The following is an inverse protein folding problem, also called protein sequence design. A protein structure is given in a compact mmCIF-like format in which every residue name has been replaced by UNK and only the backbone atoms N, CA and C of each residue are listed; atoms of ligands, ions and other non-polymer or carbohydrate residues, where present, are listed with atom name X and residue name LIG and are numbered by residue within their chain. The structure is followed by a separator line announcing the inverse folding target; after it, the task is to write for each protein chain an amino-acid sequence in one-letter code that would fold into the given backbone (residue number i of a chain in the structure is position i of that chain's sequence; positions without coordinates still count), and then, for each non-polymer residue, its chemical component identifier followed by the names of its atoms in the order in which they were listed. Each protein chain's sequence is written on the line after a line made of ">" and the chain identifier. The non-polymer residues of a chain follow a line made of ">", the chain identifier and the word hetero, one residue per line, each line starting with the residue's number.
data_IF_532996881631
#
_entry.id   IF_532996881631
#
_cell.length_a   1.000
_cell.length_b   1.000
_cell.length_c   1.000
_cell.angle_alpha   90.00
_cell.angle_beta   90.00
_cell.angle_gamma   90.00
#
_symmetry.space_group_name_H-M   'P 1'
#
loop_
_entity.id
_entity.type
_entity.pdbx_description
1 polymer ?
#
# COMPACT_ATOMS: atom_id res chain seq x y z
N UNK A 1 -20.03 -1.55 43.25
CA UNK A 1 -19.01 -1.41 42.02
C UNK A 1 -18.12 -1.85 42.69
N UNK A 2 -17.19 -2.59 42.15
CA UNK A 2 -16.03 -2.91 42.42
C UNK A 2 -14.38 -2.02 42.15
N UNK A 3 -14.29 -1.03 42.97
CA UNK A 3 -12.71 -0.35 42.64
C UNK A 3 -11.95 -0.52 42.04
N UNK A 4 -11.33 -0.74 40.41
CA UNK A 4 -10.13 -0.90 40.25
C UNK A 4 -9.32 -0.47 40.78
N UNK A 5 -8.01 -0.67 41.85
CA UNK A 5 -7.39 -0.44 42.61
C UNK A 5 -6.01 -0.14 41.75
N UNK A 6 -5.99 -1.05 40.58
CA UNK A 6 -4.20 -1.05 40.05
C UNK A 6 -4.35 -1.66 38.61
N UNK A 7 -4.15 -1.33 37.44
CA UNK A 7 -4.04 -1.81 35.98
C UNK A 7 -2.53 -2.12 36.05
N UNK A 8 -1.76 -3.38 35.66
CA UNK A 8 -0.60 -3.48 35.63
C UNK A 8 -0.42 -4.06 33.59
N UNK A 9 0.36 -3.78 32.96
CA UNK A 9 0.76 -4.20 31.54
C UNK A 9 2.24 -4.21 31.43
N UNK A 10 2.64 -5.41 30.43
CA UNK A 10 4.13 -5.24 29.86
C UNK A 10 4.15 -4.50 28.47
N UNK A 11 5.31 -3.05 29.11
CA UNK A 11 5.45 -2.41 28.34
C UNK A 11 6.81 -2.22 27.24
N UNK A 12 7.00 -3.92 27.56
CA UNK A 12 8.16 -3.94 26.36
C UNK A 12 8.00 -4.07 25.45
N UNK A 13 6.48 -4.52 24.83
CA UNK A 13 6.23 -5.12 23.86
C UNK A 13 4.52 -4.39 23.75
N UNK A 14 4.50 -3.56 22.52
CA UNK A 14 3.02 -2.84 22.24
C UNK A 14 2.22 -3.99 21.34
N UNK A 15 1.01 -4.52 21.04
CA UNK A 15 0.13 -4.00 20.32
C UNK A 15 -0.29 -3.11 19.43
N UNK A 16 -0.38 -2.45 17.50
CA UNK A 16 -0.92 -1.77 17.03
C UNK A 16 -2.53 -2.03 16.45
N UNK A 17 -3.41 -2.06 16.50
CA UNK A 17 -4.48 -2.09 15.97
C UNK A 17 -4.72 -1.00 14.66
N UNK A 18 -4.81 -1.82 14.03
CA UNK A 18 -4.86 -1.06 12.23
C UNK A 18 -6.06 -1.29 12.09
N UNK A 19 -7.01 -0.15 11.29
CA UNK A 19 -8.39 -0.30 10.38
C UNK A 19 -7.79 -0.82 9.57
N UNK A 20 -8.54 -1.86 8.97
CA UNK A 20 -8.57 -2.74 7.62
C UNK A 20 -9.78 -2.70 6.73
N UNK A 21 -10.23 -1.67 5.95
CA UNK A 21 -11.65 -1.49 5.37
C UNK A 21 -11.68 -2.77 4.81
N UNK A 22 -13.41 -2.36 4.95
CA UNK A 22 -14.04 -4.26 3.99
C UNK A 22 -14.10 -4.25 2.87
N UNK A 23 -13.51 -3.39 2.20
CA UNK A 23 -13.07 -4.00 0.45
C UNK A 23 -11.84 -4.06 0.69
N UNK A 24 -10.95 -4.13 1.25
CA UNK A 24 -9.91 -4.60 1.06
C UNK A 24 -8.79 -5.86 2.23
N UNK A 25 -10.20 -6.25 2.72
CA UNK A 25 -10.41 -7.25 3.89
C UNK A 25 -9.38 -8.96 3.19
N UNK A 26 -10.27 -8.93 1.92
CA UNK A 26 -10.72 -9.87 1.28
C UNK A 26 -8.59 -10.03 0.66
N UNK A 27 -7.96 -9.49 0.67
CA UNK A 27 -6.76 -9.10 -0.30
C UNK A 27 -5.43 -9.25 0.51
N UNK A 28 -5.77 -9.19 2.07
CA UNK A 28 -4.94 -9.05 3.45
C UNK A 28 -4.82 -10.34 4.01
N UNK A 29 -3.70 -10.97 4.17
CA UNK A 29 -3.74 -12.34 5.13
C UNK A 29 -2.64 -12.26 6.16
N UNK A 30 -2.93 -13.02 7.25
CA UNK A 30 -1.79 -12.78 8.31
C UNK A 30 -0.50 -13.16 7.90
N UNK A 31 0.75 -12.51 8.24
CA UNK A 31 2.10 -12.52 7.64
C UNK A 31 2.51 -11.44 6.69
N UNK A 32 1.16 -10.84 5.88
CA UNK A 32 1.81 -9.78 5.06
C UNK A 32 2.83 -8.97 5.87
N UNK A 33 3.76 -8.40 5.24
CA UNK A 33 4.42 -7.07 5.71
C UNK A 33 3.61 -5.81 5.87
N UNK A 34 4.24 -5.09 6.68
CA UNK A 34 3.45 -3.79 7.16
C UNK A 34 4.66 -3.14 7.58
N UNK A 35 4.95 -1.81 7.07
CA UNK A 35 5.70 -0.69 7.34
C UNK A 35 4.67 0.30 8.60
N UNK A 36 5.09 0.73 9.93
CA UNK A 36 4.68 1.70 10.70
C UNK A 36 5.50 2.98 11.00
N UNK A 37 5.07 4.14 11.55
CA UNK A 37 5.75 5.69 11.71
C UNK A 37 4.72 5.64 12.97
N UNK A 38 5.33 6.54 14.45
CA UNK A 38 4.41 7.34 14.87
C UNK A 38 4.39 8.48 14.44
N UNK A 39 3.07 9.26 15.23
CA UNK A 39 2.62 10.43 14.35
C UNK A 39 3.67 11.69 14.90
N UNK A 40 4.27 11.49 16.32
CA UNK A 40 5.38 11.59 16.51
C UNK A 40 6.69 11.93 15.89
N UNK A 41 7.21 10.88 15.49
CA UNK A 41 7.92 10.61 14.37
C UNK A 41 7.95 10.21 13.20
N UNK A 42 7.58 10.72 12.20
CA UNK A 42 7.10 10.10 10.83
C UNK A 42 8.48 9.97 10.12
N UNK A 43 9.85 10.68 10.20
CA UNK A 43 10.50 10.13 9.61
C UNK A 43 11.27 8.94 9.24
N UNK A 44 10.65 8.15 11.20
CA UNK A 44 11.37 6.96 11.50
C UNK A 44 10.44 5.85 11.13
N UNK A 45 10.43 4.80 10.36
CA UNK A 45 9.69 3.67 9.18
C UNK A 45 10.18 2.86 10.14
N UNK A 46 9.33 2.18 10.90
CA UNK A 46 9.67 0.42 11.48
C UNK A 46 8.72 -0.01 10.45
N UNK A 47 9.31 -2.08 10.25
CA UNK A 47 8.96 -3.04 9.53
C UNK A 47 8.81 -3.91 10.69
N UNK A 48 7.48 -4.85 10.41
CA UNK A 48 6.63 -5.76 11.26
C UNK A 48 5.73 -6.66 10.35
N UNK A 49 5.52 -7.36 10.97
CA UNK A 49 4.65 -8.24 9.69
C UNK A 49 3.05 -8.25 10.65
N UNK A 50 1.84 -8.23 10.34
CA UNK A 50 0.36 -8.73 10.13
C UNK A 50 0.25 -9.86 11.09
N UNK A 51 0.37 -9.85 11.97
CA UNK A 51 0.17 -11.01 13.09
C UNK A 51 -1.63 -11.85 12.79
N UNK A 52 -2.10 -10.77 12.97
CA UNK A 52 -3.38 -11.86 12.99
C UNK A 52 -4.90 -10.61 12.56
N UNK A 53 -6.03 -10.56 11.73
CA UNK A 53 -6.85 -9.96 11.42
C UNK A 53 -8.21 -10.33 12.34
N UNK A 54 -8.92 -9.95 13.17
CA UNK A 54 -9.89 -9.91 13.87
C UNK A 54 -11.16 -10.50 13.00
N UNK A 55 -11.76 -11.42 13.58
CA UNK A 55 -13.40 -11.84 12.89
C UNK A 55 -14.11 -11.45 12.96
N UNK A 56 -14.68 -10.70 13.55
CA UNK A 56 -15.83 -9.38 13.30
C UNK A 56 -15.20 -8.37 13.69
N UNK A 57 -16.21 -7.16 13.02
CA UNK A 57 -16.30 -5.98 13.92
C UNK A 57 -16.40 -5.89 15.70
N UNK A 58 -15.02 -4.88 15.77
CA UNK A 58 -15.16 -5.37 17.51
C UNK A 58 -15.42 -4.04 17.79
N UNK A 59 -16.52 -3.50 18.30
CA UNK A 59 -17.57 -2.98 19.20
C UNK A 59 -17.30 -3.32 20.45
N UNK A 60 -16.26 -3.34 21.63
CA UNK A 60 -16.16 -4.01 22.30
C UNK A 60 -16.46 -2.79 23.51
N UNK A 61 -17.53 -2.31 23.79
CA UNK A 61 -17.98 -1.55 25.06
C UNK A 61 -18.42 -1.93 25.93
N UNK A 62 -17.44 -2.07 27.04
CA UNK A 62 -17.65 -2.75 28.54
C UNK A 62 -18.38 -3.94 28.47
N UNK A 63 -17.22 -4.43 27.62
CA UNK A 63 -17.37 -5.72 27.60
C UNK A 63 -18.79 -7.01 27.17
N UNK A 64 -19.44 -6.61 26.32
CA UNK A 64 -20.26 -6.30 25.65
C UNK A 64 -20.35 -6.52 23.99
N UNK A 65 -20.49 -7.45 23.39
CA UNK A 65 -20.82 -7.37 22.05
C UNK A 65 -21.54 -6.45 21.60
N UNK A 66 -21.27 -5.16 20.88
CA UNK A 66 -22.81 -4.83 20.15
C UNK A 66 -22.37 -4.51 18.62
N UNK A 67 -23.12 -4.94 18.12
CA UNK A 67 -23.51 -4.77 17.00
C UNK A 67 -24.09 -3.30 16.19
N UNK A 68 -23.53 -2.16 16.28
CA UNK A 68 -24.11 -1.29 15.73
C UNK A 68 -23.82 -1.17 14.37
N UNK A 69 -24.28 -1.85 13.45
CA UNK A 69 -23.95 -1.52 11.86
C UNK A 69 -25.27 -0.39 11.96
N UNK A 70 -24.62 0.89 11.94
CA UNK A 70 -25.14 2.20 11.21
C UNK A 70 -24.65 2.08 9.91
N UNK A 71 -25.27 1.64 8.75
CA UNK A 71 -24.93 1.61 7.45
C UNK A 71 -24.55 3.06 6.82
N UNK A 72 -24.27 4.08 7.76
CA UNK A 72 -24.03 5.19 7.22
C UNK A 72 -22.51 5.51 7.62
N UNK A 73 -21.78 5.08 8.27
CA UNK A 73 -20.32 4.72 8.63
C UNK A 73 -19.79 3.24 7.60
N UNK A 74 -18.44 3.56 7.66
CA UNK A 74 -17.39 2.60 6.87
C UNK A 74 -17.31 1.55 7.88
N UNK A 75 -16.90 -0.12 7.26
CA UNK A 75 -16.68 -1.04 8.30
C UNK A 75 -15.88 -0.99 7.86
N UNK A 76 -15.09 -1.37 9.11
CA UNK A 76 -13.83 -1.46 9.47
C UNK A 76 -13.45 -2.99 10.13
N UNK A 77 -11.81 -3.79 9.65
CA UNK A 77 -11.94 -4.65 10.99
C UNK A 77 -10.58 -4.37 11.45
N UNK A 78 -9.98 -4.67 12.65
CA UNK A 78 -8.86 -5.15 13.20
C UNK A 78 -7.91 -5.76 12.82
N UNK A 79 -6.79 -5.24 12.33
CA UNK A 79 -5.32 -5.82 12.51
C UNK A 79 -4.53 -5.28 13.05
N UNK A 80 -3.94 -7.01 13.76
CA UNK A 80 -3.13 -6.61 15.00
C UNK A 80 -1.31 -6.90 14.46
N UNK A 81 -0.68 -5.86 15.07
CA UNK A 81 1.01 -6.11 14.71
C UNK A 81 0.95 -6.00 16.46
N UNK A 82 2.08 -7.31 16.60
CA UNK A 82 2.81 -7.17 17.70
C UNK A 82 4.24 -6.77 17.59
N UNK A 83 4.74 -4.97 18.28
CA UNK A 83 6.02 -4.72 18.36
C UNK A 83 7.05 -4.69 19.81
N UNK A 84 8.12 -4.79 19.18
CA UNK A 84 8.90 -4.40 20.43
C UNK A 84 9.06 -2.84 20.80
N UNK A 85 9.37 -3.08 22.30
CA UNK A 85 9.22 -1.62 22.79
C UNK A 85 10.32 -1.31 24.24
N UNK A 86 11.75 -2.07 23.40
CA UNK A 86 12.76 -1.62 24.46
C UNK A 86 12.76 -0.71 25.05
N UNK A 87 13.27 0.08 23.98
CA UNK A 87 13.52 1.64 24.43
C UNK A 87 12.40 2.75 24.92
N UNK A 88 11.63 1.71 25.29
CA UNK A 88 9.94 2.75 25.88
C UNK A 88 9.34 3.85 24.84
N UNK A 89 9.88 3.98 23.41
CA UNK A 89 9.37 4.98 22.93
C UNK A 89 8.18 4.83 22.52
N UNK A 90 7.29 3.85 22.11
CA UNK A 90 5.96 3.90 22.19
C UNK A 90 5.27 3.45 23.18
N UNK A 91 3.70 4.28 23.50
CA UNK A 91 3.22 4.83 24.74
C UNK A 91 1.77 4.12 24.12
N UNK A 92 1.06 3.75 25.37
CA UNK A 92 -0.30 3.04 25.16
C UNK A 92 -0.99 4.59 24.67
N UNK A 93 -2.15 4.50 23.61
CA UNK A 93 -2.88 5.61 23.07
C UNK A 93 -1.94 6.46 22.27
N UNK A 94 -0.93 6.24 21.48
CA UNK A 94 0.10 7.30 20.24
C UNK A 94 -1.08 5.94 19.20
N UNK A 95 -1.03 7.45 18.10
CA UNK A 95 -1.50 6.70 17.37
C UNK A 95 -0.36 6.81 16.00
N UNK A 96 -0.61 6.21 15.08
CA UNK A 96 0.62 5.37 14.05
C UNK A 96 -0.30 5.27 12.71
N UNK A 97 1.02 5.51 11.24
CA UNK A 97 0.51 5.53 10.25
C UNK A 97 1.00 4.63 9.73
N UNK A 98 0.44 3.39 9.02
CA UNK A 98 0.36 1.94 8.54
C UNK A 98 0.28 2.50 7.52
N UNK A 99 1.60 1.25 6.55
CA UNK A 99 1.73 0.84 5.27
C UNK A 99 1.61 -0.57 5.55
N UNK A 100 0.61 -1.54 4.51
CA UNK A 100 0.10 -2.77 4.19
C UNK A 100 0.90 -2.95 3.00
N UNK A 101 1.25 -4.00 2.90
CA UNK A 101 2.07 -4.41 1.10
C UNK A 101 1.48 -5.89 1.07
N UNK A 102 0.12 -5.77 0.14
CA UNK A 102 -0.80 -6.90 0.11
C UNK A 102 0.06 -7.72 -1.01
N UNK A 103 1.15 -7.37 -2.02
CA UNK A 103 1.55 -7.90 -2.90
C UNK A 103 3.31 -6.95 -2.87
N UNK A 104 3.96 -7.92 -3.18
CA UNK A 104 5.36 -6.95 -2.81
C UNK A 104 6.31 -7.67 -4.42
N UNK A 105 7.14 -7.04 -5.33
CA UNK A 105 8.38 -8.42 -6.08
C UNK A 105 9.33 -7.35 -5.72
N UNK A 106 10.44 -7.87 -5.44
CA UNK A 106 11.93 -7.23 -5.25
C UNK A 106 13.02 -8.05 -6.53
N UNK A 107 13.61 -6.81 -6.90
CA UNK A 107 14.41 -7.19 -8.40
C UNK A 107 13.86 -7.20 -9.57
N UNK A 108 12.69 -6.63 -9.59
CA UNK A 108 11.61 -7.02 -11.09
C UNK A 108 12.06 -5.97 -11.83
N UNK A 109 11.96 -6.16 -13.16
CA UNK A 109 11.79 -5.56 -14.22
C UNK A 109 10.71 -4.23 -14.20
N UNK A 110 10.59 -2.98 -13.75
CA UNK A 110 9.36 -2.01 -14.06
C UNK A 110 9.54 -0.94 -15.23
N UNK A 111 8.36 -0.78 -15.80
CA UNK A 111 7.97 0.57 -16.41
C UNK A 111 7.44 0.96 -15.69
N UNK A 112 7.35 2.96 -16.08
CA UNK A 112 6.01 4.00 -15.61
C UNK A 112 4.75 3.12 -16.11
N UNK A 113 3.83 3.45 -14.65
CA UNK A 113 2.38 2.93 -15.16
C UNK A 113 1.88 3.47 -16.27
N UNK A 114 2.26 4.71 -16.67
CA UNK A 114 1.77 5.78 -17.57
C UNK A 114 2.16 5.36 -19.14
N UNK A 115 3.38 4.33 -19.40
CA UNK A 115 3.52 3.87 -20.45
C UNK A 115 2.90 2.41 -21.18
N UNK A 116 2.24 2.04 -20.02
CA UNK A 116 1.20 0.68 -19.98
C UNK A 116 0.49 1.31 -21.01
N UNK A 117 0.22 0.53 -22.07
CA UNK A 117 -1.23 0.64 -22.43
C UNK A 117 -2.22 -0.23 -22.88
N UNK A 118 -3.21 -0.70 -23.35
CA UNK A 118 -4.15 -1.73 -23.31
C UNK A 118 -4.90 -1.70 -24.41
N UNK A 119 -5.62 -2.46 -25.21
CA UNK A 119 -6.57 -2.80 -26.52
C UNK A 119 -7.21 -3.92 -26.38
N UNK A 120 -7.90 -4.85 -27.48
CA UNK A 120 -8.50 -5.59 -27.86
C UNK A 120 -7.33 -7.06 -27.53
N UNK A 121 -6.24 -6.89 -28.02
CA UNK A 121 -5.03 -8.09 -27.77
C UNK A 121 -4.91 -7.56 -26.57
N UNK A 122 -5.10 -7.30 -25.56
CA UNK A 122 -4.11 -6.97 -24.56
C UNK A 122 -3.39 -5.94 -23.95
N UNK A 123 -2.39 -5.99 -22.90
CA UNK A 123 -1.30 -5.01 -22.64
C UNK A 123 -0.47 -5.14 -23.51
N UNK A 124 0.12 -3.63 -23.66
CA UNK A 124 1.45 -3.44 -24.25
C UNK A 124 1.99 -2.34 -24.27
N UNK A 125 3.54 -2.23 -24.31
CA UNK A 125 4.41 -0.93 -24.56
C UNK A 125 4.86 -0.70 -26.07
N UNK A 126 5.06 1.18 -25.74
CA UNK A 126 5.71 0.95 -27.00
C UNK A 126 7.42 1.51 -26.66
N UNK A 127 8.09 0.24 -27.09
CA UNK A 127 9.64 0.92 -27.02
C UNK A 127 10.16 1.25 -28.29
N UNK A 128 11.39 2.32 -27.87
CA UNK A 128 12.39 3.00 -29.09
C UNK A 128 13.09 1.86 -29.49
N UNK A 129 13.43 1.61 -30.88
CA UNK A 129 14.19 1.31 -31.27
C UNK A 129 15.19 1.73 -32.55
N UNK A 130 16.46 1.27 -33.01
CA UNK A 130 16.69 1.93 -34.20
C UNK A 130 16.73 2.21 -35.39
N UNK A 131 15.05 1.05 -35.51
CA UNK A 131 14.51 1.57 -36.72
C UNK A 131 13.21 2.73 -36.60
N UNK A 132 12.55 3.16 -35.15
CA UNK A 132 11.58 3.79 -34.79
C UNK A 132 11.09 3.58 -33.71
N UNK A 133 9.37 3.62 -33.07
CA UNK A 133 8.89 3.43 -32.25
C UNK A 133 8.17 1.73 -32.90
N UNK A 134 8.53 0.52 -31.70
CA UNK A 134 7.95 -0.76 -31.93
C UNK A 134 6.73 -0.83 -30.61
N UNK A 135 5.41 -1.33 -31.07
CA UNK A 135 4.66 -2.04 -30.18
C UNK A 135 5.14 -3.30 -29.70
N UNK A 136 5.24 -3.15 -28.73
CA UNK A 136 5.56 -4.57 -27.98
C UNK A 136 4.62 -5.24 -27.08
N UNK A 137 3.82 -6.31 -26.79
CA UNK A 137 2.71 -6.87 -26.30
C UNK A 137 3.19 -7.27 -24.83
N UNK A 138 3.57 -7.19 -23.48
CA UNK A 138 3.49 -7.59 -22.59
C UNK A 138 2.82 -8.22 -21.38
N UNK A 139 3.16 -9.04 -20.54
CA UNK A 139 3.26 -9.70 -19.34
C UNK A 139 3.67 -8.97 -18.21
N UNK A 140 2.53 -8.73 -17.68
CA UNK A 140 2.85 -7.59 -16.45
C UNK A 140 2.61 -8.72 -14.75
N UNK A 141 2.96 -8.42 -14.34
CA UNK A 141 2.79 -8.89 -12.62
C UNK A 141 2.30 -7.71 -11.72
N UNK A 142 2.79 -7.40 -10.55
CA UNK A 142 2.56 -6.69 -9.61
C UNK A 142 2.63 -4.93 -10.02
N UNK A 143 1.64 -4.49 -9.52
CA UNK A 143 2.14 -3.15 -9.80
C UNK A 143 1.54 -1.58 -9.28
N UNK A 144 2.09 -0.65 -8.62
CA UNK A 144 1.83 0.04 -7.76
C UNK A 144 0.99 1.44 -8.48
N UNK A 145 0.73 3.36 -7.40
CA UNK A 145 0.53 4.19 -8.41
C UNK A 145 1.12 4.61 -9.72
N UNK A 146 2.60 4.20 -9.64
CA UNK A 146 3.61 4.49 -10.37
C UNK A 146 4.29 3.78 -11.11
N UNK A 147 4.22 2.76 -11.11
CA UNK A 147 5.29 1.60 -11.53
C UNK A 147 4.28 0.25 -11.66
N UNK A 148 4.68 -0.56 -12.91
CA UNK A 148 3.75 -1.81 -13.28
C UNK A 148 4.88 -2.93 -13.66
N UNK A 149 5.53 -3.79 -12.74
CA UNK A 149 5.89 -5.33 -13.00
C UNK A 149 6.34 -5.60 -14.40
N UNK A 150 6.77 -5.56 -15.46
CA UNK A 150 6.80 -6.43 -16.62
C UNK A 150 7.74 -8.02 -16.34
N UNK A 151 6.86 -8.92 -16.19
CA UNK A 151 7.44 -10.11 -16.17
C UNK A 151 8.12 -10.82 -17.77
N UNK A 152 7.22 -10.48 -18.84
CA UNK A 152 8.03 -10.61 -20.28
C UNK A 152 7.69 -9.28 -21.61
N UNK A 153 8.25 -8.73 -22.25
CA UNK A 153 7.91 -8.14 -23.82
C UNK A 153 8.79 -6.95 -23.51
N UNK A 154 9.73 -6.96 -22.59
CA UNK A 154 10.84 -6.00 -22.31
C UNK A 154 11.49 -6.58 -21.75
N UNK A 155 13.10 -6.10 -21.87
CA UNK A 155 14.35 -6.31 -21.32
C UNK A 155 14.86 -5.19 -20.50
N UNK A 156 15.68 -5.23 -19.71
CA UNK A 156 16.47 -4.31 -19.10
C UNK A 156 17.23 -2.86 -19.81
N UNK A 157 17.33 -2.17 -19.34
CA UNK A 157 18.08 -1.02 -20.56
C UNK A 157 17.44 -0.73 -21.92
N UNK A 158 16.10 -1.17 -22.13
CA UNK A 158 14.94 -0.59 -23.29
C UNK A 158 14.83 0.69 -22.68
N UNK A 159 14.33 1.74 -23.72
CA UNK A 159 13.50 2.59 -23.92
C UNK A 159 11.99 2.85 -24.07
N UNK A 160 11.23 2.91 -22.64
CA UNK A 160 9.75 2.91 -23.07
C UNK A 160 9.41 4.41 -23.65
N UNK A 161 8.38 4.51 -24.26
CA UNK A 161 7.69 5.95 -24.66
C UNK A 161 6.37 6.00 -23.88
N UNK A 162 6.94 7.32 -22.93
CA UNK A 162 5.59 7.29 -21.86
C UNK A 162 4.11 7.81 -22.74
N UNK A 163 4.71 9.08 -23.53
CA UNK A 163 3.74 10.08 -24.51
C UNK A 163 4.43 10.41 -25.49
N UNK A 164 3.28 10.21 -26.91
CA UNK A 164 3.90 10.97 -27.98
C UNK A 164 3.53 12.31 -28.00
N UNK A 165 4.10 13.44 -27.09
CA UNK A 165 3.42 14.70 -27.54
C UNK A 165 3.42 14.94 -29.47
N UNK A 166 1.64 15.44 -29.27
CA UNK A 166 1.75 15.79 -30.95
C UNK A 166 2.68 17.27 -31.04
N UNK A 167 2.44 17.26 -32.43
CA UNK A 167 2.77 18.71 -33.14
C UNK A 167 2.57 19.93 -32.40
N UNK A 168 1.14 19.62 -32.23
CA UNK A 168 0.59 21.29 -31.24
C UNK A 168 1.04 21.61 -30.20
N UNK A 169 0.81 20.33 -29.23
CA UNK A 169 1.52 20.09 -27.90
C UNK A 169 2.59 20.99 -27.59
N UNK A 170 3.79 20.35 -28.73
CA UNK A 170 4.78 21.24 -28.76
C UNK A 170 5.09 22.58 -28.93
N UNK A 171 3.99 22.83 -30.03
CA UNK A 171 4.06 24.85 -30.48
C UNK A 171 3.51 25.04 -29.27
N UNK A 172 2.27 24.67 -28.48
CA UNK A 172 1.94 25.64 -27.23
C UNK A 172 2.69 25.49 -26.08
N UNK A 173 3.53 24.06 -25.89
CA UNK A 173 4.80 24.32 -24.76
C UNK A 173 6.10 25.34 -25.19
N UNK A 174 5.79 25.71 -26.49
CA UNK A 174 7.22 26.48 -26.66
C UNK A 174 6.63 28.01 -27.04
N UNK A 175 5.36 28.28 -27.27
CA UNK A 175 4.90 29.70 -27.33
C UNK A 175 4.79 30.05 -25.70
N UNK A 176 4.49 29.10 -24.16
CA UNK A 176 4.04 29.69 -24.02
C UNK A 176 5.73 30.10 -22.32
N UNK A 177 6.71 29.44 -22.97
CA UNK A 177 7.84 29.45 -22.66
C UNK A 177 8.65 30.65 -22.73
N UNK A 178 7.99 32.10 -23.37
CA UNK A 178 8.68 33.23 -23.63
C UNK A 178 8.21 34.18 -22.73
#
# INVERSE_FOLDING_TARGET
>A
DTPTIVQIADLNQMEIYIEISEGDIGNIKPGVKVTYSVLADMNKVYETTLKSIDPALTLLTDDQYTEVVDSSEAIYFYGRLVVPNADGKLRIGMTTQNVIYVESAEDVLTVPAMALKGDVDGKYVEVRTAEGVERRPVITGVSDDLNVEIKKGVSEGEEVVIAKMSSAEISDKAANAR
#
